data_IF_888877627099
#
_entry.id   IF_888877627099
#
_cell.length_a   1.000
_cell.length_b   1.000
_cell.length_c   1.000
_cell.angle_alpha   90.00
_cell.angle_beta   90.00
_cell.angle_gamma   90.00
#
_symmetry.space_group_name_H-M   'P 1'
#
loop_
_entity.id
_entity.type
_entity.pdbx_description
1 polymer ?
#
# COMPACT_ATOMS: atom_id res chain seq x y z
N UNK A 1 10.79 11.92 -4.46
CA UNK A 1 9.43 11.79 -5.15
C UNK A 1 8.66 11.38 -4.35
N UNK A 2 7.06 11.89 -4.24
CA UNK A 2 6.65 11.23 -3.05
C UNK A 2 5.43 10.25 -3.52
N UNK A 3 5.52 8.83 -2.68
CA UNK A 3 4.58 7.90 -2.71
C UNK A 3 3.99 7.47 -1.22
N UNK A 4 3.04 7.54 -1.64
CA UNK A 4 1.66 6.44 -0.96
C UNK A 4 1.63 5.37 -0.28
N UNK A 5 1.40 4.90 0.75
CA UNK A 5 1.84 3.76 1.33
C UNK A 5 -0.04 3.25 1.45
N UNK A 6 -0.36 2.69 1.27
CA UNK A 6 -1.89 2.22 2.08
C UNK A 6 -1.78 1.00 1.75
N UNK A 7 -3.18 0.87 2.84
CA UNK A 7 -3.53 -1.07 3.46
C UNK A 7 -4.79 -1.19 3.88
N UNK A 8 -5.52 -1.96 4.08
CA UNK A 8 -6.76 -2.31 4.89
C UNK A 8 -7.56 -0.98 4.42
N UNK A 9 -8.20 -1.07 3.32
CA UNK A 9 -9.56 -0.58 2.73
C UNK A 9 -10.72 -1.02 2.74
N UNK A 10 -11.15 -2.32 2.93
CA UNK A 10 -12.24 -2.97 2.73
C UNK A 10 -13.25 -2.15 2.35
N UNK A 11 -13.34 -2.13 1.46
CA UNK A 11 -14.09 -1.24 0.08
C UNK A 11 -14.88 0.08 0.91
N UNK A 12 -13.88 0.33 1.90
CA UNK A 12 -14.03 2.12 2.15
C UNK A 12 -14.02 3.07 0.92
N UNK A 13 -14.75 3.30 0.36
CA UNK A 13 -14.37 3.83 -1.10
C UNK A 13 -14.46 5.51 -0.69
N UNK A 14 -15.22 6.31 0.27
CA UNK A 14 -15.57 7.43 0.91
C UNK A 14 -13.94 7.77 1.32
N UNK A 15 -13.26 7.15 2.33
CA UNK A 15 -12.06 7.36 2.85
C UNK A 15 -10.74 6.84 1.28
N UNK A 16 -11.06 5.66 0.50
CA UNK A 16 -10.47 5.72 -0.15
C UNK A 16 -10.06 7.30 -1.51
N UNK A 17 -11.37 7.54 -1.55
CA UNK A 17 -11.20 8.68 -2.15
C UNK A 17 -10.66 10.41 -1.63
N UNK A 18 -10.79 10.29 -0.19
CA UNK A 18 -9.64 11.20 0.38
C UNK A 18 -8.31 10.47 0.01
N UNK A 19 -7.96 9.55 0.00
CA UNK A 19 -6.45 9.45 -0.21
C UNK A 19 -6.06 10.15 -1.44
N UNK A 20 -7.15 9.28 -2.49
CA UNK A 20 -6.70 10.38 -3.82
C UNK A 20 -6.49 11.67 -3.87
N UNK A 21 -7.72 12.20 -3.52
CA UNK A 21 -7.57 13.25 -3.52
C UNK A 21 -6.14 14.53 -2.97
N UNK A 22 -5.79 13.61 -1.47
CA UNK A 22 -4.55 14.33 -0.94
C UNK A 22 -3.36 13.73 -1.84
N UNK A 23 -3.76 12.76 -2.98
CA UNK A 23 -2.30 11.87 -3.39
C UNK A 23 -2.58 13.50 -4.58
N UNK A 24 -3.46 13.55 -5.32
CA UNK A 24 -3.15 14.93 -6.12
C UNK A 24 -2.90 15.75 -6.16
N UNK A 25 -3.64 16.37 -4.82
CA UNK A 25 -3.04 17.30 -4.43
C UNK A 25 -1.67 17.63 -4.13
N UNK A 26 -1.06 16.79 -3.34
CA UNK A 26 0.28 16.91 -3.25
C UNK A 26 1.39 15.80 -3.96
N UNK A 27 0.93 15.63 -5.34
CA UNK A 27 1.59 15.21 -6.94
C UNK A 27 2.28 14.15 -6.10
N UNK A 28 1.49 12.61 -5.64
CA UNK A 28 2.40 12.05 -5.42
C UNK A 28 1.87 10.97 -6.44
N UNK A 29 3.06 10.77 -7.31
CA UNK A 29 3.20 9.43 -8.40
C UNK A 29 2.65 8.26 -8.66
N UNK A 30 3.29 7.46 -6.77
CA UNK A 30 3.27 5.94 -7.05
C UNK A 30 2.24 5.64 -5.21
N UNK A 31 1.26 4.63 -5.87
CA UNK A 31 0.83 3.94 -4.32
C UNK A 31 1.72 2.41 -4.22
N UNK A 32 1.62 2.27 -3.51
CA UNK A 32 2.02 0.70 -2.76
C UNK A 32 0.63 0.85 -1.63
N UNK A 33 0.15 -0.54 -2.71
CA UNK A 33 -1.00 -1.20 -1.87
C UNK A 33 -0.91 -2.65 -1.11
N UNK A 34 -0.77 -2.64 0.29
CA UNK A 34 -0.68 -3.38 0.88
C UNK A 34 -1.44 -4.50 0.79
N UNK A 35 -2.22 -4.82 0.68
CA UNK A 35 -3.60 -5.97 0.31
C UNK A 35 -4.79 -5.25 0.69
N UNK A 36 -5.78 -6.46 0.94
CA UNK A 36 -7.03 -6.25 1.51
C UNK A 36 -8.22 -4.92 1.08
N UNK A 37 -8.14 -4.72 -0.30
CA UNK A 37 -8.84 -3.64 -1.46
C UNK A 37 -10.30 -4.51 -1.04
N UNK A 38 -10.68 -6.15 -0.86
CA UNK A 38 -11.53 -6.49 -0.59
C UNK A 38 -12.92 -6.79 -1.78
N UNK A 39 -12.65 -6.15 -2.82
CA UNK A 39 -13.80 -6.15 -4.13
C UNK A 39 -12.65 -5.97 -5.16
N UNK A 40 -13.55 -6.36 -6.25
CA UNK A 40 -12.66 -5.55 -7.50
C UNK A 40 -13.16 -4.46 -8.06
N UNK A 41 -14.83 -3.68 -7.31
CA UNK A 41 -15.12 -2.43 -7.09
C UNK A 41 -14.08 -1.28 -7.10
N UNK A 42 -13.91 -1.97 -5.51
CA UNK A 42 -12.59 -1.04 -4.83
C UNK A 42 -11.40 -0.68 -5.90
N UNK A 43 -11.08 -2.00 -6.85
CA UNK A 43 -9.43 -2.09 -7.85
C UNK A 43 -9.81 -1.35 -8.37
N UNK A 44 -11.14 -1.59 -9.09
CA UNK A 44 -11.36 -0.80 -10.48
C UNK A 44 -11.38 1.20 -10.03
N UNK A 45 -12.18 1.41 -8.84
CA UNK A 45 -12.25 2.75 -8.32
C UNK A 45 -10.69 3.47 -7.60
N UNK A 46 -9.96 2.74 -7.22
CA UNK A 46 -8.42 2.94 -6.95
C UNK A 46 -7.38 3.04 -8.42
N UNK A 47 -8.00 1.96 -9.58
CA UNK A 47 -7.38 2.38 -10.81
C UNK A 47 -7.74 3.33 -11.73
N UNK A 48 -8.61 3.74 -11.65
CA UNK A 48 -9.59 4.36 -12.74
C UNK A 48 -9.30 6.17 -11.95
N UNK A 49 -9.14 6.60 -10.85
CA UNK A 49 -9.66 7.74 -10.27
C UNK A 49 -7.62 8.13 -9.75
N UNK A 50 -7.20 6.79 -9.62
CA UNK A 50 -5.20 7.53 -9.58
C UNK A 50 -4.59 7.90 -10.86
N UNK A 51 -4.02 8.94 -11.45
CA UNK A 51 -3.25 9.03 -12.42
C UNK A 51 -1.69 8.14 -12.67
N UNK A 52 -0.76 7.49 -11.20
CA UNK A 52 0.40 7.23 -11.17
C UNK A 52 0.35 6.04 -11.37
N UNK A 53 1.40 5.39 -11.03
CA UNK A 53 2.17 3.62 -11.19
C UNK A 53 1.59 3.22 -9.55
N UNK A 54 0.75 2.07 -9.72
CA UNK A 54 0.33 0.87 -8.55
C UNK A 54 0.83 -0.48 -8.28
N UNK A 55 1.64 -0.20 -7.23
CA UNK A 55 2.07 -1.59 -6.93
C UNK A 55 0.84 -2.16 -5.91
N UNK A 56 0.13 -3.52 -5.96
CA UNK A 56 -0.96 -4.09 -5.16
C UNK A 56 -0.65 -5.35 -4.94
N UNK A 57 -0.32 -6.00 -3.80
CA UNK A 57 -0.30 -7.19 -3.15
C UNK A 57 -1.85 -7.62 -2.69
N UNK A 58 -2.10 -8.84 -3.11
CA UNK A 58 -3.58 -10.01 -2.17
C UNK A 58 -3.29 -9.63 -0.58
N UNK A 59 -4.49 -9.29 0.30
CA UNK A 59 -4.26 -9.80 1.56
C UNK A 59 -5.40 -10.52 1.49
N UNK A 60 -5.80 -10.78 3.07
CA UNK A 60 -6.59 -12.42 3.22
C UNK A 60 -8.15 -11.77 2.77
N UNK A 61 -8.42 -10.65 2.90
CA UNK A 61 -9.93 -10.14 2.24
C UNK A 61 -10.16 -10.22 0.59
N UNK A 62 -8.74 -9.62 0.02
CA UNK A 62 -8.60 -10.18 -1.23
C UNK A 62 -9.53 -11.58 -1.68
N UNK A 63 -10.79 -11.99 -1.66
CA UNK A 63 -10.72 -13.17 -1.97
C UNK A 63 -10.33 -13.80 -2.92
N UNK A 64 -11.00 -14.68 -2.68
CA UNK A 64 -10.70 -16.04 -4.04
C UNK A 64 -11.48 -15.65 -5.50
N UNK A 65 -12.39 -14.60 -5.26
CA UNK A 65 -12.90 -13.85 -6.74
C UNK A 65 -11.66 -13.07 -7.33
N UNK A 66 -11.09 -11.86 -6.32
CA UNK A 66 -10.04 -11.19 -6.35
C UNK A 66 -8.95 -11.61 -6.67
N UNK A 67 -8.20 -12.75 -6.73
CA UNK A 67 -7.31 -13.48 -6.78
C UNK A 67 -7.60 -14.57 -8.14
N UNK A 68 -8.14 -15.18 -8.05
CA UNK A 68 -8.76 -15.71 -9.84
C UNK A 68 -9.10 -14.97 -11.03
N UNK A 69 -9.45 -13.71 -10.66
CA UNK A 69 -9.87 -12.52 -11.40
C UNK A 69 -8.50 -12.85 -12.75
N UNK A 70 -8.75 -13.23 -14.24
CA UNK A 70 -7.97 -13.26 -15.11
C UNK A 70 -7.36 -11.91 -15.42
N UNK A 71 -6.13 -11.64 -15.03
CA UNK A 71 -5.17 -9.62 -15.16
C UNK A 71 -4.91 -10.21 -16.03
N UNK A 72 -4.82 -10.93 -17.00
CA UNK A 72 -3.89 -11.76 -18.33
C UNK A 72 -4.29 -10.59 -19.36
N UNK A 73 -5.13 -9.62 -19.54
CA UNK A 73 -5.62 -8.84 -20.54
C UNK A 73 -5.50 -7.50 -20.10
N UNK A 74 -4.39 -7.46 -19.28
CA UNK A 74 -3.89 -5.74 -19.15
C UNK A 74 -4.82 -4.66 -19.02
N UNK A 75 -5.93 -4.90 -18.62
CA UNK A 75 -7.17 -3.66 -18.28
C UNK A 75 -6.28 -2.60 -17.23
N UNK A 76 -5.91 -3.35 -16.56
CA UNK A 76 -5.18 -2.34 -15.79
C UNK A 76 -3.66 -2.12 -15.85
N UNK A 77 -3.59 -1.25 -16.86
CA UNK A 77 -2.19 -0.87 -17.70
C UNK A 77 -1.58 -0.34 -15.89
N UNK A 78 -1.93 0.83 -15.28
CA UNK A 78 -1.14 1.30 -14.20
C UNK A 78 -1.26 0.37 -12.87
N UNK A 79 -1.80 -0.22 -13.11
CA UNK A 79 -1.47 -1.72 -11.62
C UNK A 79 -0.91 -2.65 -11.69
N UNK A 80 0.34 -2.80 -11.12
CA UNK A 80 1.31 -4.04 -11.44
C UNK A 80 0.80 -4.53 -10.08
N UNK A 81 -0.16 -6.32 -10.36
CA UNK A 81 -0.33 -7.00 -9.54
C UNK A 81 0.55 -8.07 -9.07
N UNK A 82 0.69 -8.51 -7.31
CA UNK A 82 1.51 -9.27 -7.32
C UNK A 82 0.61 -10.40 -6.30
N UNK A 83 0.43 -11.57 -6.62
CA UNK A 83 0.24 -12.66 -5.99
C UNK A 83 0.58 -12.77 -4.22
N UNK A 84 1.54 -12.71 -4.37
CA UNK A 84 2.36 -13.20 -2.89
C UNK A 84 2.87 -12.18 -1.95
N UNK A 85 3.59 -11.49 -2.57
CA UNK A 85 4.28 -10.33 -2.63
C UNK A 85 5.09 -9.76 -3.52
N UNK A 86 5.35 -8.57 -3.40
CA UNK A 86 5.78 -7.59 -4.26
C UNK A 86 6.87 -7.00 -4.18
N UNK A 87 7.74 -6.54 -5.06
CA UNK A 87 8.88 -6.37 -4.82
C UNK A 87 9.81 -4.92 -6.18
N UNK A 88 10.45 -3.89 -5.40
CA UNK A 88 10.60 -2.39 -6.21
C UNK A 88 12.02 -1.82 -6.39
N UNK A 89 12.72 -1.23 -7.08
CA UNK A 89 13.72 -0.58 -6.88
C UNK A 89 13.11 0.89 -7.15
N UNK A 90 13.23 1.49 -6.18
CA UNK A 90 12.51 2.96 -6.70
C UNK A 90 13.65 4.11 -5.73
N UNK A 91 14.07 4.69 -6.57
CA UNK A 91 15.13 6.04 -6.70
C UNK A 91 16.77 5.19 -6.47
N UNK A 92 16.85 3.65 -6.72
CA UNK A 92 18.22 3.14 -5.87
C UNK A 92 17.83 2.51 -4.52
N UNK A 93 16.19 2.33 -4.16
CA UNK A 93 16.21 2.39 -2.86
C UNK A 93 15.12 0.78 -2.91
N UNK A 94 15.47 -0.72 -2.66
CA UNK A 94 15.08 -1.67 -2.15
C UNK A 94 14.25 -2.09 -1.48
N UNK A 95 12.63 -2.05 -2.32
CA UNK A 95 11.90 -2.30 -1.26
C UNK A 95 11.05 -3.53 -1.64
N UNK A 96 10.16 -4.26 -0.67
CA UNK A 96 9.27 -5.02 -0.59
C UNK A 96 8.05 -4.56 0.26
N UNK A 97 7.02 -5.43 -0.57
CA UNK A 97 5.52 -5.06 -0.07
C UNK A 97 4.88 -6.07 0.29
N UNK A 98 3.95 -6.35 1.10
CA UNK A 98 3.45 -7.67 1.30
C UNK A 98 2.22 -7.75 2.68
N UNK A 99 1.60 -8.57 2.78
CA UNK A 99 -0.07 -8.03 3.70
C UNK A 99 0.22 -8.56 5.17
N UNK A 100 1.20 -9.38 5.20
CA UNK A 100 1.15 -10.16 6.54
C UNK A 100 2.49 -10.00 7.52
N UNK A 101 2.32 -9.30 8.76
CA UNK A 101 3.58 -8.93 9.21
C UNK A 101 4.68 -9.89 9.61
N UNK A 102 4.47 -11.39 9.68
CA UNK A 102 4.87 -12.47 9.80
C UNK A 102 5.77 -12.40 9.57
N UNK A 103 5.17 -12.14 7.86
CA UNK A 103 6.54 -12.70 6.71
C UNK A 103 7.29 -11.48 6.19
N UNK A 104 6.42 -9.90 6.29
CA UNK A 104 7.25 -8.68 6.37
C UNK A 104 8.62 -9.12 7.09
N UNK A 105 8.34 -9.44 8.28
CA UNK A 105 9.60 -9.79 9.22
C UNK A 105 10.93 -10.51 8.56
N UNK A 106 10.40 -11.65 8.05
CA UNK A 106 10.98 -12.24 7.36
C UNK A 106 11.28 -11.91 6.13
N UNK A 107 11.15 -11.28 5.50
CA UNK A 107 11.35 -9.90 4.16
C UNK A 107 12.51 -8.97 4.51
N UNK A 108 12.47 -8.19 5.87
CA UNK A 108 12.68 -7.37 6.37
C UNK A 108 15.04 -7.96 6.63
N UNK A 109 14.49 -9.14 7.34
CA UNK A 109 15.52 -10.54 8.02
C UNK A 109 17.01 -10.84 6.67
N UNK A 110 15.82 -10.58 5.98
CA UNK A 110 16.83 -11.07 4.77
C UNK A 110 18.15 -10.41 4.67
N UNK A 111 17.97 -9.05 4.51
CA UNK A 111 18.83 -8.26 4.27
C UNK A 111 18.93 -7.88 2.87
N UNK A 112 17.92 -8.16 2.19
CA UNK A 112 17.61 -7.87 0.56
C UNK A 112 17.42 -6.36 0.30
N UNK A 113 16.39 -5.89 1.59
CA UNK A 113 15.71 -4.82 1.05
C UNK A 113 15.92 -3.43 2.28
N UNK A 114 15.72 -2.12 1.88
CA UNK A 114 16.08 -0.86 2.72
C UNK A 114 14.11 -0.80 3.31
N UNK A 115 13.17 -1.07 2.64
CA UNK A 115 12.19 -0.48 3.40
C UNK A 115 11.58 -2.03 2.80
N UNK A 116 10.25 -2.54 3.82
CA UNK A 116 9.44 -3.23 3.77
C UNK A 116 8.15 -3.11 4.32
N UNK A 117 6.75 -2.88 3.83
CA UNK A 117 5.60 -2.49 3.60
C UNK A 117 4.83 -3.46 3.93
N UNK A 118 3.90 -3.39 4.96
CA UNK A 118 2.75 -4.70 4.84
C UNK A 118 1.60 -3.80 6.08
N UNK A 119 0.18 -4.70 6.07
CA UNK A 119 -0.61 -4.34 6.76
C UNK A 119 -1.36 -5.44 7.57
N UNK A 120 -2.54 -5.38 7.47
CA UNK A 120 -3.23 -6.51 8.35
C UNK A 120 -3.44 -6.24 9.67
N UNK A 121 -2.80 -5.56 10.58
CA UNK A 121 -2.64 -5.04 11.91
C UNK A 121 -3.70 -4.22 12.42
N UNK A 122 -4.31 -3.55 11.18
CA UNK A 122 -4.39 -2.03 11.38
C UNK A 122 -4.18 -0.78 12.01
N UNK A 123 -3.16 -0.69 12.87
CA UNK A 123 -2.55 -0.33 13.64
C UNK A 123 -1.22 0.11 12.67
N UNK A 124 -0.54 1.67 13.29
CA UNK A 124 0.52 2.51 12.36
C UNK A 124 1.61 1.79 13.38
N UNK A 125 2.64 1.23 12.74
CA UNK A 125 3.53 0.60 13.43
C UNK A 125 4.98 0.89 12.74
N UNK A 126 6.34 1.30 13.18
CA UNK A 126 7.31 1.09 12.17
C UNK A 126 8.39 0.44 13.50
N UNK A 127 9.06 -0.72 12.67
CA UNK A 127 10.53 -0.88 13.31
C UNK A 127 11.86 -1.11 12.42
N UNK A 128 13.23 -1.10 13.01
CA UNK A 128 14.50 -1.42 12.13
C UNK A 128 14.44 -2.77 12.65
N UNK A 129 14.96 -4.09 11.72
CA UNK A 129 15.52 -4.84 11.95
C UNK A 129 16.93 -5.26 10.66
N UNK A 130 17.76 -5.18 11.48
CA UNK A 130 18.94 -5.52 10.61
C UNK A 130 19.24 -4.45 9.57
N UNK A 131 19.10 -2.96 9.84
CA UNK A 131 18.85 -2.19 9.22
C UNK A 131 17.96 -1.60 8.38
N UNK A 132 16.67 -2.81 7.42
CA UNK A 132 15.89 -2.48 7.19
C UNK A 132 14.45 -1.86 8.12
N UNK A 133 13.61 -1.28 7.46
CA UNK A 133 12.61 -0.39 8.01
C UNK A 133 11.28 -1.09 7.37
N UNK A 134 10.50 -1.48 8.71
CA UNK A 134 9.52 -2.44 8.32
C UNK A 134 8.73 -1.27 8.55
N UNK A 135 7.39 -1.14 8.23
CA UNK A 135 6.74 -0.20 7.98
C UNK A 135 5.24 -0.41 7.61
N UNK A 136 4.13 -0.55 8.79
CA UNK A 136 2.68 -0.29 8.47
C UNK A 136 2.16 0.65 8.84
N UNK A 137 1.37 1.27 7.53
CA UNK A 137 0.65 2.33 7.05
C UNK A 137 -0.68 2.63 7.85
N UNK A 138 -1.12 1.99 8.79
CA UNK A 138 -2.14 1.81 9.46
C UNK A 138 -3.53 1.16 8.26
N UNK A 139 -4.99 1.32 8.62
CA UNK A 139 -5.94 1.42 7.59
C UNK A 139 -6.38 2.65 6.97
N UNK A 140 -7.25 2.37 5.76
CA UNK A 140 -7.73 2.76 5.11
C UNK A 140 -9.23 2.94 5.92
N UNK A 141 -9.82 1.89 6.00
CA UNK A 141 -11.02 1.25 6.27
C UNK A 141 -11.59 2.13 7.26
N UNK A 142 -10.91 2.61 8.17
CA UNK A 142 -11.53 3.16 9.95
C UNK A 142 -12.43 2.12 10.82
N UNK A 143 -11.22 0.63 10.62
CA UNK A 143 -11.30 -0.44 11.38
C UNK A 143 -10.57 -0.69 12.37
N UNK A 144 -10.84 -0.70 13.54
CA UNK A 144 -10.06 -1.02 14.78
C UNK A 144 -9.14 0.24 15.47
N UNK A 145 -9.23 0.74 14.26
CA UNK A 145 -7.79 2.31 14.84
C UNK A 145 -8.08 3.24 13.37
N UNK A 146 -8.13 4.19 13.88
CA UNK A 146 -8.25 5.90 13.22
C UNK A 146 -7.79 5.13 11.99
N UNK A 147 -8.36 5.93 10.79
CA UNK A 147 -7.81 5.79 9.68
C UNK A 147 -7.04 6.22 8.75
N UNK A 148 -5.72 5.73 8.78
CA UNK A 148 -4.38 6.28 8.25
C UNK A 148 -3.70 5.82 7.01
N UNK A 149 -2.95 6.33 6.35
CA UNK A 149 -1.87 6.11 5.46
C UNK A 149 -0.37 6.71 5.60
N UNK A 150 0.41 5.89 5.14
CA UNK A 150 2.10 6.87 4.58
C UNK A 150 2.67 7.39 3.58
N UNK A 151 3.08 8.36 3.78
CA UNK A 151 3.55 9.27 2.85
C UNK A 151 5.05 8.72 2.80
N UNK A 152 6.23 8.29 1.99
CA UNK A 152 7.04 8.45 1.68
C UNK A 152 8.02 9.33 0.93
N UNK A 153 8.73 10.30 1.49
CA UNK A 153 9.51 11.02 0.70
C UNK A 153 10.83 10.43 -0.08
N UNK A 154 11.33 9.88 -1.36
CA UNK A 154 12.12 9.34 -2.00
C UNK A 154 13.78 9.44 -1.35
N UNK A 155 13.75 11.44 -1.35
CA UNK A 155 14.71 11.79 -1.65
C UNK A 155 15.58 12.21 0.10
N UNK A 156 15.26 12.20 1.08
CA UNK A 156 15.67 12.20 2.00
C UNK A 156 15.15 10.55 3.08
N UNK A 157 14.47 9.96 2.06
CA UNK A 157 13.92 8.14 3.05
C UNK A 157 12.93 9.04 4.75
N UNK A 158 12.28 10.10 4.23
CA UNK A 158 11.71 10.55 5.52
C UNK A 158 9.62 9.91 5.38
N UNK A 159 9.42 9.29 6.17
CA UNK A 159 7.79 8.87 6.49
C UNK A 159 6.68 9.50 7.29
N UNK A 160 5.88 10.22 6.84
CA UNK A 160 5.03 10.71 7.52
C UNK A 160 3.49 9.84 7.41
N UNK A 161 3.29 10.19 8.49
CA UNK A 161 1.85 9.11 8.71
C UNK A 161 1.05 10.40 8.22
N UNK A 162 -0.06 10.41 7.76
CA UNK A 162 -1.12 11.35 7.15
C UNK A 162 -2.45 10.32 8.22
N UNK A 163 -3.76 11.08 8.65
CA UNK A 163 -4.64 10.71 9.42
C UNK A 163 -5.79 11.28 8.55
N UNK A 164 -6.75 10.38 7.72
CA UNK A 164 -7.58 10.70 6.94
C UNK A 164 -8.74 11.34 7.35
N UNK A 165 -8.96 11.09 8.72
CA UNK A 165 -10.42 11.86 9.35
C UNK A 165 -9.89 13.43 9.37
N UNK A 166 -8.63 13.55 9.22
CA UNK A 166 -8.25 15.22 9.42
C UNK A 166 -8.16 15.77 7.65
N UNK A 167 -8.16 15.07 6.93
CA UNK A 167 -8.57 15.29 5.56
C UNK A 167 -9.43 16.22 5.26
N UNK A 168 -9.70 17.27 4.02
CA UNK A 168 -11.16 17.76 4.00
C UNK A 168 -11.83 16.48 3.02
#
# INVERSE_FOLDING_TARGET
MLIAIISDIHDNIPNLKKVLDYCRENKIEKIICCGDLASLETLDFLNDNFTGEIFFTFGNMDNDYLKEYPFENNQYKKTKIFKDFGEAEIDGIKVAFIHFPKEAKILCESGKYNFVFYGHTHKPFEEIINGCKMLNPGNVANQFYPPTFAVWNTENNKFSLIRINELK
#
